data_IF_841509569746
#
_entry.id   IF_841509569746
#
_cell.length_a   1.000
_cell.length_b   1.000
_cell.length_c   1.000
_cell.angle_alpha   90.00
_cell.angle_beta   90.00
_cell.angle_gamma   90.00
#
_symmetry.space_group_name_H-M   'P 1'
#
loop_
_entity.id
_entity.type
_entity.pdbx_description
1 polymer ?
#
# COMPACT_ATOMS: atom_id res chain seq x y z
N UNK A 1 -61.19 -4.92 17.15
CA UNK A 1 -61.02 -4.37 16.03
C UNK A 1 -61.37 -2.81 16.41
N UNK A 2 -60.13 -2.53 15.95
CA UNK A 2 -58.62 -2.17 14.97
C UNK A 2 -58.35 -1.25 15.47
N UNK A 3 -56.82 -0.90 16.26
CA UNK A 3 -55.86 0.03 15.44
C UNK A 3 -55.76 1.51 15.81
N UNK A 4 -55.09 1.93 16.49
CA UNK A 4 -54.14 3.15 15.46
C UNK A 4 -52.83 3.63 16.87
N UNK A 5 -51.38 3.24 16.99
CA UNK A 5 -50.53 2.85 16.55
C UNK A 5 -50.10 4.59 16.55
N UNK A 6 -48.59 4.91 17.35
CA UNK A 6 -47.54 5.59 17.43
C UNK A 6 -47.72 7.40 17.73
N UNK A 7 -47.08 7.65 18.63
CA UNK A 7 -46.49 8.94 18.44
C UNK A 7 -44.94 8.50 19.70
N UNK A 8 -43.80 8.27 18.56
CA UNK A 8 -42.76 9.22 18.59
C UNK A 8 -42.10 10.23 19.03
N UNK A 9 -40.97 9.88 19.81
CA UNK A 9 -40.28 10.66 20.70
C UNK A 9 -38.35 10.29 20.49
N UNK A 10 -38.37 10.24 19.10
CA UNK A 10 -37.02 9.97 18.98
C UNK A 10 -36.66 11.70 18.90
N UNK A 11 -35.57 11.95 19.88
CA UNK A 11 -34.43 12.82 20.18
C UNK A 11 -33.90 12.62 21.26
N UNK A 12 -32.52 11.51 20.70
CA UNK A 12 -31.38 11.18 21.48
C UNK A 12 -30.17 11.23 20.69
N UNK A 13 -29.64 12.51 20.97
CA UNK A 13 -28.26 12.35 21.07
C UNK A 13 -27.81 13.01 19.27
N UNK A 14 -27.89 13.94 18.96
CA UNK A 14 -26.28 14.00 17.85
C UNK A 14 -25.14 13.30 18.44
N UNK A 15 -25.45 12.00 18.60
CA UNK A 15 -24.11 11.27 18.45
C UNK A 15 -23.63 11.85 17.18
N UNK A 16 -21.94 12.40 17.71
CA UNK A 16 -21.61 13.09 17.08
C UNK A 16 -21.01 11.48 15.97
N UNK A 17 -20.58 11.93 14.74
CA UNK A 17 -20.23 10.94 13.69
C UNK A 17 -19.64 10.09 14.32
N UNK A 18 -20.35 8.64 13.95
CA UNK A 18 -20.38 7.53 14.17
C UNK A 18 -19.45 7.38 13.08
N UNK A 19 -18.34 7.54 13.01
CA UNK A 19 -16.97 6.77 12.01
C UNK A 19 -17.34 5.26 12.23
N UNK A 20 -18.86 5.61 10.87
CA UNK A 20 -18.89 3.92 10.71
C UNK A 20 -17.50 3.70 9.70
N UNK A 21 -16.96 2.75 10.56
CA UNK A 21 -15.15 2.11 10.18
C UNK A 21 -14.95 1.67 8.69
N UNK A 22 -14.73 2.90 8.04
CA UNK A 22 -14.29 2.85 6.68
C UNK A 22 -13.12 1.96 6.66
N UNK A 23 -12.39 2.26 8.02
CA UNK A 23 -11.12 2.23 8.28
C UNK A 23 -10.30 1.07 7.50
N UNK A 24 -11.26 -0.22 7.80
CA UNK A 24 -10.48 -1.82 7.06
C UNK A 24 -10.57 -1.30 5.75
N UNK A 25 -11.86 -0.82 5.08
CA UNK A 25 -11.76 -0.73 3.78
C UNK A 25 -10.30 0.41 2.90
N UNK A 26 -10.05 1.03 3.12
CA UNK A 26 -9.12 2.47 3.01
C UNK A 26 -7.91 1.66 3.32
N UNK A 27 -7.75 1.07 4.17
CA UNK A 27 -6.39 -0.13 4.44
C UNK A 27 -6.25 -0.92 3.58
N UNK A 28 -7.06 -1.51 3.01
CA UNK A 28 -6.88 -2.38 2.28
C UNK A 28 -6.80 -1.70 0.63
N UNK A 29 -7.03 -0.56 0.58
CA UNK A 29 -7.07 0.04 -0.88
C UNK A 29 -5.69 0.79 -1.06
N UNK A 30 -5.02 1.07 0.14
CA UNK A 30 -3.31 1.44 0.24
C UNK A 30 -2.53 0.82 -0.09
N UNK A 31 -2.33 -0.21 0.50
CA UNK A 31 -1.87 -1.22 0.55
C UNK A 31 -2.02 -2.17 -0.91
N UNK A 32 -2.93 -2.45 -1.78
CA UNK A 32 -3.24 -2.71 -2.84
C UNK A 32 -2.58 -1.63 -3.98
N UNK A 33 -2.65 -0.18 -3.35
CA UNK A 33 -2.58 0.81 -4.34
C UNK A 33 -0.72 0.70 -4.66
N UNK A 34 0.07 0.12 -3.23
CA UNK A 34 1.65 0.02 -3.24
C UNK A 34 1.74 -1.02 -3.79
N UNK A 35 1.08 -2.54 -3.90
CA UNK A 35 1.57 -3.26 -4.97
C UNK A 35 0.78 -3.33 -6.03
N UNK A 36 -0.29 -2.60 -6.47
CA UNK A 36 -0.03 -2.41 -8.01
C UNK A 36 1.11 -1.22 -8.51
N UNK A 37 1.17 -0.47 -8.06
CA UNK A 37 2.38 -0.02 -8.15
C UNK A 37 3.66 -0.31 -8.46
N UNK A 38 4.20 -0.97 -7.09
CA UNK A 38 5.53 -1.43 -7.36
C UNK A 38 4.96 -2.98 -8.16
N UNK A 39 4.16 -3.39 -8.28
CA UNK A 39 4.14 -4.45 -9.87
C UNK A 39 4.31 -4.00 -10.99
N UNK A 40 4.34 -3.05 -11.39
CA UNK A 40 4.22 -2.21 -12.48
C UNK A 40 5.69 -1.44 -12.98
N UNK A 41 6.56 -1.37 -11.51
CA UNK A 41 8.04 -0.49 -11.45
C UNK A 41 9.10 -1.50 -12.10
N UNK A 42 9.02 -2.27 -12.82
CA UNK A 42 10.16 -3.33 -13.00
C UNK A 42 11.16 -2.38 -13.96
N UNK A 43 12.34 -2.44 -13.28
CA UNK A 43 13.21 -2.32 -13.91
C UNK A 43 13.90 -0.74 -13.89
N UNK A 44 12.77 -0.03 -13.51
CA UNK A 44 12.56 1.74 -13.65
C UNK A 44 13.03 2.51 -12.29
N UNK A 45 13.70 3.16 -12.06
CA UNK A 45 14.58 3.81 -10.77
C UNK A 45 13.10 4.58 -10.61
N UNK A 46 12.46 5.60 -11.36
CA UNK A 46 11.58 6.60 -11.03
C UNK A 46 10.40 6.20 -10.74
N UNK A 47 10.34 4.58 -11.34
CA UNK A 47 8.39 4.13 -11.23
C UNK A 47 9.29 3.61 -9.99
N UNK A 48 10.04 2.75 -9.35
CA UNK A 48 10.24 2.46 -7.87
C UNK A 48 10.43 3.48 -6.95
N UNK A 49 10.57 4.99 -7.17
CA UNK A 49 10.69 6.03 -6.34
C UNK A 49 9.28 6.36 -5.86
N UNK A 50 9.03 6.38 -6.85
CA UNK A 50 6.98 7.11 -6.80
C UNK A 50 6.60 6.18 -6.14
N UNK A 51 6.65 4.89 -5.69
CA UNK A 51 6.16 3.76 -5.30
C UNK A 51 6.57 3.91 -3.82
N UNK A 52 7.63 4.39 -3.31
CA UNK A 52 8.43 4.58 -2.15
C UNK A 52 7.09 5.74 -1.43
N UNK A 53 6.41 6.49 -1.66
CA UNK A 53 5.82 7.75 -1.48
C UNK A 53 4.76 7.21 -0.74
N UNK A 54 4.13 5.94 -1.86
CA UNK A 54 2.61 5.48 -0.96
C UNK A 54 3.45 4.31 0.33
N UNK A 55 4.51 3.59 0.26
CA UNK A 55 4.99 3.50 1.55
C UNK A 55 5.36 3.92 3.03
N UNK A 56 5.88 5.31 2.33
CA UNK A 56 5.78 6.46 2.96
C UNK A 56 4.19 6.97 3.93
N UNK A 57 3.31 7.02 3.05
CA UNK A 57 1.94 7.37 3.60
C UNK A 57 1.72 5.72 4.54
N UNK A 58 1.92 4.55 4.28
CA UNK A 58 1.86 3.54 5.16
C UNK A 58 2.17 3.35 6.12
N UNK A 59 3.35 3.99 6.55
CA UNK A 59 4.13 4.06 7.63
C UNK A 59 3.65 4.94 8.55
N UNK A 60 2.79 5.78 8.41
CA UNK A 60 2.20 6.60 9.58
C UNK A 60 0.68 6.29 9.72
N UNK A 61 0.39 4.84 9.67
CA UNK A 61 -0.41 4.44 10.24
C UNK A 61 0.12 3.01 11.31
N UNK A 62 0.02 2.57 12.37
CA UNK A 62 0.56 1.96 12.73
C UNK A 62 -0.27 0.27 12.71
N UNK A 63 -0.85 0.24 11.93
CA UNK A 63 -1.41 -0.87 11.34
C UNK A 63 -0.50 -1.46 10.09
N UNK A 64 -0.21 -0.79 9.27
CA UNK A 64 0.76 -0.48 7.86
C UNK A 64 1.66 -0.71 8.30
N UNK A 65 2.49 -0.28 9.34
CA UNK A 65 4.07 -0.09 9.67
C UNK A 65 4.84 -0.89 9.06
N UNK A 66 4.61 -2.28 9.90
CA UNK A 66 5.17 -3.58 9.88
C UNK A 66 5.49 -3.55 8.23
N UNK A 67 4.24 -3.91 7.53
CA UNK A 67 4.25 -4.01 6.09
C UNK A 67 5.23 -2.81 5.71
N UNK A 68 5.09 -2.07 5.38
CA UNK A 68 5.87 -0.43 5.00
C UNK A 68 7.04 -0.31 5.28
N UNK A 69 7.66 -1.02 5.96
CA UNK A 69 9.08 -0.74 6.95
C UNK A 69 9.76 -1.82 6.14
N UNK A 70 8.99 -3.20 6.14
CA UNK A 70 9.65 -4.49 5.56
C UNK A 70 9.69 -4.37 3.83
N UNK A 71 8.64 -4.00 3.32
CA UNK A 71 8.56 -3.66 2.26
C UNK A 71 9.54 -2.19 1.20
N UNK A 72 9.63 -0.87 2.41
CA UNK A 72 10.96 -0.23 1.70
C UNK A 72 12.53 -0.33 1.56
N UNK A 73 12.64 -1.70 2.71
CA UNK A 73 14.00 -2.31 2.61
C UNK A 73 13.89 -3.13 0.96
N UNK A 74 13.28 -3.97 0.82
CA UNK A 74 13.38 -4.73 -0.35
C UNK A 74 13.48 -3.91 -1.75
N UNK A 75 12.27 -2.79 -1.76
CA UNK A 75 12.10 -1.59 -3.01
C UNK A 75 14.02 -0.62 -2.72
N UNK A 76 14.09 -0.71 -1.61
CA UNK A 76 15.56 0.30 -1.46
C UNK A 76 16.59 -1.07 -1.86
N UNK A 77 16.65 -2.28 -1.95
CA UNK A 77 17.65 -3.24 -2.44
C UNK A 77 17.28 -3.97 -3.54
N UNK A 78 16.26 -2.91 -4.57
CA UNK A 78 15.62 -3.05 -5.61
C UNK A 78 16.50 -2.10 -6.45
N UNK A 79 16.24 -0.89 -5.96
CA UNK A 79 16.91 0.04 -6.39
C UNK A 79 18.36 0.55 -6.38
N UNK A 80 18.80 -0.18 -5.51
CA UNK A 80 20.39 -0.11 -5.78
C UNK A 80 20.75 -1.46 -6.44
N UNK A 81 20.11 -2.15 -6.22
CA UNK A 81 20.47 -3.26 -7.81
C UNK A 81 20.51 -2.62 -8.92
N UNK A 82 19.41 -1.79 -9.53
CA UNK A 82 19.23 -1.71 -10.70
C UNK A 82 20.20 -0.30 -10.98
N UNK A 83 20.45 0.35 -9.91
CA UNK A 83 21.87 1.22 -9.76
C UNK A 83 23.27 0.65 -10.22
N UNK A 84 23.01 0.22 -9.22
CA UNK A 84 24.77 -0.55 -9.69
C UNK A 84 25.16 -1.40 -11.23
N UNK A 85 23.64 -2.64 -10.91
CA UNK A 85 23.24 -3.00 -12.92
C UNK A 85 23.92 -1.84 -13.74
N UNK A 86 23.66 -0.61 -13.63
CA UNK A 86 23.31 0.34 -14.80
C UNK A 86 24.63 0.60 -14.81
N UNK A 87 25.88 0.92 -14.03
CA UNK A 87 26.86 1.35 -13.78
C UNK A 87 28.13 -0.20 -13.62
N UNK A 88 27.37 -0.72 -14.19
CA UNK A 88 28.38 -2.01 -14.38
C UNK A 88 27.46 -3.19 -15.64
N UNK A 89 26.80 -3.55 -15.41
CA UNK A 89 26.08 -4.77 -16.24
C UNK A 89 25.01 -4.07 -17.34
N UNK A 90 24.87 -2.92 -17.07
CA UNK A 90 24.13 -2.32 -18.24
C UNK A 90 22.68 -2.73 -18.50
N UNK A 91 22.31 -2.77 -19.62
CA UNK A 91 20.80 -3.73 -19.85
C UNK A 91 20.75 -5.27 -19.63
N UNK A 92 21.93 -5.79 -19.13
CA UNK A 92 21.64 -7.37 -18.40
C UNK A 92 21.13 -7.17 -16.78
N UNK A 93 20.27 -5.91 -16.43
CA UNK A 93 19.74 -5.33 -14.84
C UNK A 93 19.51 -7.13 -14.70
N UNK A 94 18.66 -7.47 -15.42
CA UNK A 94 17.04 -8.36 -15.23
C UNK A 94 17.92 -9.45 -14.80
N UNK A 95 19.11 -9.94 -14.98
CA UNK A 95 19.72 -11.11 -14.83
C UNK A 95 20.59 -10.97 -13.44
N UNK A 96 21.12 -9.58 -12.75
CA UNK A 96 21.49 -9.42 -11.88
C UNK A 96 20.55 -8.90 -10.44
N UNK A 97 19.51 -8.51 -11.00
CA UNK A 97 18.19 -7.92 -10.48
C UNK A 97 16.94 -8.84 -10.30
N UNK A 98 16.54 -9.71 -11.10
CA UNK A 98 15.56 -10.05 -11.42
C UNK A 98 14.95 -10.89 -9.93
N UNK A 99 15.82 -11.47 -9.61
CA UNK A 99 15.56 -12.27 -7.66
C UNK A 99 14.89 -11.75 -7.05
N UNK A 100 15.53 -10.57 -7.04
CA UNK A 100 14.95 -9.36 -5.88
C UNK A 100 13.85 -9.03 -6.62
N UNK A 101 13.64 -8.37 -7.75
CA UNK A 101 12.25 -8.22 -8.49
C UNK A 101 10.59 -9.42 -7.40
N UNK A 102 11.53 -10.45 -8.08
CA UNK A 102 10.88 -11.97 -8.09
C UNK A 102 10.03 -11.87 -6.47
N UNK A 103 11.20 -11.43 -5.50
CA UNK A 103 10.49 -11.55 -3.86
C UNK A 103 10.03 -10.72 -3.80
N UNK A 104 10.11 -9.31 -4.29
CA UNK A 104 9.08 -8.15 -4.10
C UNK A 104 7.49 -8.49 -4.80
N UNK A 105 7.60 -9.16 -6.03
CA UNK A 105 6.48 -9.53 -6.39
C UNK A 105 5.42 -10.61 -5.86
N UNK A 106 6.01 -11.85 -5.39
CA UNK A 106 5.71 -12.54 -4.65
C UNK A 106 5.11 -12.30 -3.19
N UNK A 107 5.70 -10.94 -2.73
CA UNK A 107 4.91 -10.85 -1.52
C UNK A 107 3.58 -9.43 -1.68
N UNK A 108 3.98 -9.22 -2.88
CA UNK A 108 2.55 -8.10 -3.14
C UNK A 108 1.34 -8.22 -4.66
N UNK A 109 1.04 -9.59 -4.44
CA UNK A 109 0.34 -10.40 -5.60
C UNK A 109 -0.82 -10.36 -4.78
#
# INVERSE_FOLDING_TARGET
MKKTLLVIAAVVGLSGCVQQSTAPQEDLKLKQAYSNCINTAEGNPDKVDACQSVLNVLKQSKQHQAFAEKESVRVFDYQNCIQAAKTGAGDNYQQACGKVWQEIRNNNN
#
